data_IF_536672680317
#
_entry.id   IF_536672680317
#
_cell.length_a   1.000
_cell.length_b   1.000
_cell.length_c   1.000
_cell.angle_alpha   90.00
_cell.angle_beta   90.00
_cell.angle_gamma   90.00
#
_symmetry.space_group_name_H-M   'P 1'
#
loop_
_entity.id
_entity.type
_entity.pdbx_description
1 polymer ?
#
# COMPACT_ATOMS: atom_id res chain seq x y z
N UNK A 1 -26.16 7.02 -1.87
CA UNK A 1 -25.08 7.41 -2.71
C UNK A 1 -23.83 7.70 -1.82
N UNK A 2 -24.28 8.20 -0.59
CA UNK A 2 -23.16 7.84 0.86
C UNK A 2 -22.52 6.90 1.21
N UNK A 3 -23.62 6.10 1.07
CA UNK A 3 -23.91 5.12 1.55
C UNK A 3 -22.57 3.76 0.71
N UNK A 4 -23.14 4.06 -0.40
CA UNK A 4 -22.08 3.37 -1.79
C UNK A 4 -20.35 3.63 -1.36
N UNK A 5 -20.45 4.93 -1.41
CA UNK A 5 -18.87 5.54 -0.97
C UNK A 5 -18.35 5.29 0.26
N UNK A 6 -19.17 5.09 1.38
CA UNK A 6 -18.65 5.06 2.46
C UNK A 6 -18.28 3.43 2.45
N UNK A 7 -18.83 2.42 2.25
CA UNK A 7 -18.65 1.22 1.55
C UNK A 7 -17.21 1.15 0.92
N UNK A 8 -17.56 1.77 -0.30
CA UNK A 8 -15.95 1.58 -1.16
C UNK A 8 -14.54 2.13 -0.48
N UNK A 9 -14.89 2.80 0.39
CA UNK A 9 -13.69 3.42 1.35
C UNK A 9 -13.69 2.23 2.46
N UNK A 10 -14.71 1.45 3.00
CA UNK A 10 -14.22 0.71 3.90
C UNK A 10 -13.42 -0.59 3.50
N UNK A 11 -13.88 -0.93 1.93
CA UNK A 11 -13.23 -1.86 1.04
C UNK A 11 -11.40 -1.75 0.96
N UNK A 12 -11.31 -0.14 0.19
CA UNK A 12 -10.22 -0.04 0.31
C UNK A 12 -9.20 0.20 1.12
N UNK A 13 -10.07 0.53 2.42
CA UNK A 13 -8.61 0.90 3.32
C UNK A 13 -8.62 -0.31 4.08
N UNK A 14 -9.66 -1.64 3.91
CA UNK A 14 -9.04 -2.92 4.59
C UNK A 14 -7.44 -3.34 3.97
N UNK A 15 -7.21 -4.30 4.88
CA UNK A 15 -5.56 -4.96 4.49
C UNK A 15 -5.40 -5.75 3.70
N UNK A 16 -6.40 -6.43 3.11
CA UNK A 16 -6.70 -7.29 2.91
C UNK A 16 -6.90 -7.32 1.01
N UNK A 17 -8.34 -6.00 0.63
CA UNK A 17 -8.40 -5.90 -0.29
C UNK A 17 -7.84 -4.73 -0.97
N UNK A 18 -7.60 -3.75 0.17
CA UNK A 18 -6.85 -2.15 -0.44
C UNK A 18 -7.99 -2.19 -1.98
N UNK A 19 -6.95 -1.20 -2.73
CA UNK A 19 -8.00 -0.51 -3.82
C UNK A 19 -8.14 -1.77 -5.01
N UNK A 20 -7.81 -2.85 -4.79
CA UNK A 20 -8.11 -3.91 -5.90
C UNK A 20 -9.41 -4.35 -5.68
N UNK A 21 -9.85 -4.44 -3.95
CA UNK A 21 -11.62 -5.10 -3.85
C UNK A 21 -12.69 -3.64 -3.78
N UNK A 22 -11.87 -2.29 -3.75
CA UNK A 22 -12.36 -1.20 -3.89
C UNK A 22 -13.17 -0.44 -5.24
N UNK A 23 -12.15 -0.91 -6.59
CA UNK A 23 -11.89 -0.87 -7.71
C UNK A 23 -13.36 -1.05 -8.35
N UNK A 24 -13.49 -2.85 -8.03
CA UNK A 24 -14.35 -3.06 -8.63
C UNK A 24 -15.54 -3.15 -7.86
N UNK A 25 -15.17 -3.17 -6.68
CA UNK A 25 -17.01 -2.83 -6.08
C UNK A 25 -17.21 -1.59 -6.54
N UNK A 26 -16.87 -0.14 -6.76
CA UNK A 26 -17.31 0.83 -7.17
C UNK A 26 -17.74 0.68 -8.70
N UNK A 27 -16.96 0.21 -9.09
CA UNK A 27 -17.70 -0.34 -10.66
C UNK A 27 -18.95 -0.85 -10.50
N UNK A 28 -19.22 -2.25 -9.78
CA UNK A 28 -20.16 -2.58 -9.77
C UNK A 28 -21.45 -2.25 -9.26
N UNK A 29 -20.87 -1.41 -7.92
CA UNK A 29 -22.27 -0.28 -7.61
C UNK A 29 -22.56 1.17 -8.57
N UNK A 30 -22.11 1.03 -9.87
CA UNK A 30 -22.05 2.40 -10.42
C UNK A 30 -21.59 3.47 -10.24
N UNK A 31 -20.92 3.48 -9.58
CA UNK A 31 -20.05 4.98 -8.90
C UNK A 31 -19.51 5.23 -10.25
N UNK A 32 -19.76 6.92 -10.23
CA UNK A 32 -18.76 7.85 -11.39
C UNK A 32 -16.97 7.02 -11.03
N UNK A 33 -16.69 6.73 -12.11
CA UNK A 33 -15.13 6.33 -12.35
C UNK A 33 -13.99 7.31 -12.23
N UNK A 34 -14.02 8.61 -12.10
CA UNK A 34 -13.93 9.54 -11.95
C UNK A 34 -13.51 9.59 -10.04
N UNK A 35 -14.61 9.79 -9.89
CA UNK A 35 -14.86 9.74 -8.36
C UNK A 35 -13.87 8.47 -7.75
N UNK A 36 -14.03 7.71 -8.19
CA UNK A 36 -14.15 6.03 -7.71
C UNK A 36 -12.55 6.19 -7.92
N UNK A 37 -11.76 6.72 -8.52
CA UNK A 37 -10.23 7.15 -8.44
C UNK A 37 -9.45 7.96 -8.02
N UNK A 38 -10.28 8.77 -7.26
CA UNK A 38 -9.86 9.65 -6.23
C UNK A 38 -10.18 9.51 -5.06
N UNK A 39 -11.32 9.23 -4.89
CA UNK A 39 -11.58 8.13 -3.70
C UNK A 39 -10.66 6.83 -3.08
N UNK A 40 -9.95 5.98 -4.36
CA UNK A 40 -9.32 4.52 -3.99
C UNK A 40 -7.88 5.44 -3.97
N UNK A 41 -6.97 5.67 -4.81
CA UNK A 41 -6.00 6.54 -4.88
C UNK A 41 -5.66 6.96 -3.85
N UNK A 42 -6.38 8.27 -3.14
CA UNK A 42 -6.10 9.03 -1.50
C UNK A 42 -6.35 8.18 -0.69
N UNK A 43 -7.41 7.26 -0.42
CA UNK A 43 -7.68 6.51 0.90
C UNK A 43 -6.34 5.55 0.85
N UNK A 44 -6.08 4.77 -0.11
CA UNK A 44 -5.00 3.63 -0.33
C UNK A 44 -3.52 4.13 0.08
N UNK A 45 -2.85 5.85 -0.72
CA UNK A 45 -1.84 6.05 -0.62
C UNK A 45 -1.94 7.11 1.41
N UNK A 46 -2.87 7.57 1.11
CA UNK A 46 -3.19 7.93 3.08
C UNK A 46 -2.79 6.97 4.05
N UNK A 47 -3.14 5.90 4.08
CA UNK A 47 -3.32 4.42 4.97
C UNK A 47 -1.46 4.72 5.16
N UNK A 48 -1.38 4.67 4.31
CA UNK A 48 0.76 4.62 4.74
C UNK A 48 1.02 5.37 6.31
N UNK A 49 0.53 6.54 5.98
CA UNK A 49 0.89 7.23 7.34
C UNK A 49 0.54 6.59 8.70
N UNK A 50 -0.84 6.56 8.71
CA UNK A 50 -0.87 6.02 10.07
C UNK A 50 -0.64 4.30 10.48
N UNK A 51 -0.24 3.74 9.39
CA UNK A 51 0.19 2.40 9.36
C UNK A 51 1.65 2.52 9.78
N UNK A 52 2.48 3.48 9.26
CA UNK A 52 3.85 3.81 9.48
C UNK A 52 4.19 4.12 10.52
N UNK A 53 3.36 5.04 11.06
CA UNK A 53 3.64 5.97 12.49
C UNK A 53 3.14 4.62 13.77
N UNK A 54 2.49 4.12 12.86
CA UNK A 54 1.93 3.45 14.14
C UNK A 54 3.05 2.42 14.67
N UNK A 55 3.77 1.62 13.32
CA UNK A 55 4.76 0.83 13.81
C UNK A 55 6.02 1.46 14.09
N UNK A 56 6.60 2.90 13.95
CA UNK A 56 7.07 3.38 14.42
C UNK A 56 7.33 3.85 16.04
N UNK A 57 5.64 4.32 16.71
CA UNK A 57 5.70 4.45 17.55
C UNK A 57 5.49 3.23 18.16
N UNK A 58 5.23 1.83 18.60
CA UNK A 58 5.32 0.61 18.83
C UNK A 58 6.53 0.02 19.02
N UNK A 59 7.57 0.38 18.08
CA UNK A 59 8.94 -0.04 18.12
C UNK A 59 9.86 0.50 19.26
N UNK A 60 9.60 1.84 19.09
CA UNK A 60 10.08 2.79 20.27
C UNK A 60 9.86 2.81 21.70
N UNK A 61 8.66 2.66 21.69
CA UNK A 61 7.77 2.74 22.83
C UNK A 61 7.88 1.26 23.98
N UNK A 62 8.06 0.01 22.63
CA UNK A 62 7.85 -1.57 23.38
C UNK A 62 9.09 -2.21 23.00
N UNK A 63 9.51 -2.27 21.81
CA UNK A 63 10.22 -3.12 20.70
C UNK A 63 12.40 -2.91 21.75
N UNK A 64 12.24 -1.57 21.60
CA UNK A 64 13.64 -1.20 21.87
C UNK A 64 13.88 -1.42 23.02
N UNK A 65 13.17 -1.66 24.08
CA UNK A 65 13.11 -2.29 25.82
C UNK A 65 13.83 -3.72 25.54
N UNK A 66 14.00 -4.26 24.08
CA UNK A 66 14.00 -5.28 24.25
C UNK A 66 15.73 -6.08 23.24
N UNK A 67 16.56 -6.05 23.44
CA UNK A 67 17.72 -5.74 22.86
C UNK A 67 18.04 -6.96 21.51
N UNK A 68 17.13 -7.85 22.19
CA UNK A 68 17.04 -9.05 20.80
C UNK A 68 16.40 -8.87 19.55
N UNK A 69 15.07 -7.67 19.60
CA UNK A 69 14.77 -7.33 18.53
C UNK A 69 15.23 -6.23 17.99
N UNK A 70 16.34 -5.68 18.92
CA UNK A 70 16.89 -4.33 18.14
C UNK A 70 18.00 -4.93 16.96
N UNK A 71 18.81 -6.28 17.80
CA UNK A 71 20.20 -7.06 16.81
C UNK A 71 19.07 -7.96 15.80
N UNK A 72 17.56 -8.45 15.85
CA UNK A 72 17.26 -8.49 14.75
C UNK A 72 17.04 -7.91 13.58
N UNK A 73 16.44 -6.45 13.99
CA UNK A 73 16.20 -5.68 13.18
C UNK A 73 17.45 -5.31 11.80
N UNK A 74 18.54 -4.45 12.81
CA UNK A 74 19.86 -4.71 12.36
C UNK A 74 20.22 -5.63 11.40
N UNK A 75 20.22 -6.84 11.95
CA UNK A 75 20.53 -8.10 11.28
C UNK A 75 19.96 -8.31 9.81
N UNK A 76 18.70 -7.73 9.83
CA UNK A 76 17.67 -7.78 8.15
C UNK A 76 18.22 -6.60 7.67
N UNK A 77 18.02 -5.24 8.45
CA UNK A 77 18.72 -4.50 7.48
C UNK A 77 20.39 -4.47 6.96
N UNK A 78 21.55 -5.38 7.87
CA UNK A 78 22.75 -5.64 7.30
C UNK A 78 22.41 -6.70 5.98
N UNK A 79 21.57 -7.57 6.48
CA UNK A 79 21.53 -8.78 4.92
C UNK A 79 20.67 -8.02 4.00
N UNK A 80 19.73 -7.04 3.61
CA UNK A 80 19.07 -6.41 2.91
C UNK A 80 20.23 -5.23 2.06
N UNK A 81 20.62 -4.49 2.64
CA UNK A 81 21.40 -3.91 2.26
C UNK A 81 21.46 -3.16 0.80
N UNK A 82 22.59 -4.53 0.36
CA UNK A 82 22.77 -4.54 -1.62
C UNK A 82 21.14 -4.66 -2.21
N UNK A 83 19.99 -5.04 -1.64
CA UNK A 83 18.76 -5.39 -2.42
C UNK A 83 18.09 -3.47 -1.83
N UNK A 84 18.23 -2.66 -0.95
CA UNK A 84 18.31 -1.61 -0.63
C UNK A 84 19.08 -0.72 -1.71
N UNK A 85 19.94 -0.79 -2.15
CA UNK A 85 21.10 -0.32 -2.94
C UNK A 85 20.42 -0.53 -3.83
N UNK A 86 20.13 -1.17 -4.81
CA UNK A 86 20.00 -2.00 -5.83
C UNK A 86 18.42 -1.61 -6.45
N UNK A 87 17.34 -1.66 -6.09
CA UNK A 87 15.92 -1.49 -5.76
C UNK A 87 15.30 -0.45 -5.10
N UNK A 88 15.87 -0.25 -3.52
CA UNK A 88 14.86 0.74 -2.88
C UNK A 88 14.02 0.97 -2.93
N UNK A 89 13.49 2.45 -3.38
CA UNK A 89 11.93 3.08 -3.81
C UNK A 89 11.54 2.79 -4.86
N UNK A 90 12.58 2.38 -6.05
CA UNK A 90 11.62 1.68 -7.25
C UNK A 90 10.93 0.51 -6.88
N UNK A 91 11.82 -0.36 -6.48
CA UNK A 91 11.65 -1.43 -6.06
C UNK A 91 10.22 -1.23 -5.13
N UNK A 92 10.49 -0.61 -4.77
CA UNK A 92 9.01 -0.78 -3.28
C UNK A 92 7.76 -0.65 -4.24
N UNK A 93 8.13 1.09 -5.23
CA UNK A 93 6.38 1.34 -5.88
C UNK A 93 6.04 0.84 -6.97
N UNK A 94 7.25 -0.21 -7.32
CA UNK A 94 6.73 -1.44 -8.27
C UNK A 94 6.21 -2.98 -7.47
N UNK A 95 6.73 -2.72 -6.26
CA UNK A 95 6.32 -3.95 -5.43
C UNK A 95 4.56 -3.75 -4.67
N UNK A 96 4.70 -2.37 -4.58
CA UNK A 96 3.44 -1.82 -4.38
C UNK A 96 2.11 -2.09 -5.58
N UNK A 97 2.61 -1.64 -6.87
CA UNK A 97 1.89 -1.20 -8.07
C UNK A 97 1.68 -2.80 -8.85
N UNK A 98 2.16 -4.13 -8.61
CA UNK A 98 1.92 -5.25 -8.75
C UNK A 98 0.47 -5.73 -8.13
N UNK A 99 -0.70 -5.71 -8.41
CA UNK A 99 -1.33 -6.40 -7.96
C UNK A 99 -2.21 -7.84 -7.40
N UNK A 100 -1.17 -8.17 -6.92
CA UNK A 100 -1.22 -9.89 -6.45
C UNK A 100 -1.79 -9.82 -5.03
N UNK A 101 -2.09 -11.23 -4.36
CA UNK A 101 -2.41 -11.12 -3.16
C UNK A 101 -0.97 -11.11 -2.27
N UNK A 102 -0.88 -10.27 -1.14
CA UNK A 102 -0.25 -9.92 -0.13
C UNK A 102 1.24 -9.06 -0.37
N UNK A 103 1.10 -8.09 -2.18
CA UNK A 103 1.53 -7.06 -1.98
C UNK A 103 0.63 -5.88 -1.57
N UNK A 104 1.15 -4.25 -1.64
CA UNK A 104 -0.12 -3.64 -1.93
C UNK A 104 0.84 -3.11 -0.18
N UNK A 105 0.49 -2.08 0.17
CA UNK A 105 0.45 -0.46 0.41
C UNK A 105 0.74 -1.33 2.02
N UNK A 106 0.04 -1.76 2.90
CA UNK A 106 0.08 -2.69 3.86
C UNK A 106 1.64 -3.10 4.28
N UNK A 107 1.68 -4.42 3.05
CA UNK A 107 3.00 -4.78 3.39
C UNK A 107 4.06 -4.43 2.46
N UNK A 108 4.56 -3.23 1.66
CA UNK A 108 4.77 -2.09 1.35
C UNK A 108 5.41 -1.02 2.63
N UNK A 109 4.29 -0.84 3.36
CA UNK A 109 4.81 -0.27 4.46
C UNK A 109 5.85 -0.55 5.88
N UNK A 110 5.41 -1.97 5.90
CA UNK A 110 6.30 -2.93 6.93
C UNK A 110 7.72 -2.92 6.55
N UNK A 111 7.36 -3.44 4.63
CA UNK A 111 8.95 -3.32 4.33
C UNK A 111 9.93 -2.08 4.18
N UNK A 112 8.93 -0.77 4.22
CA UNK A 112 10.12 -0.16 4.17
C UNK A 112 10.36 0.55 5.48
N UNK A 113 9.50 -0.39 6.01
CA UNK A 113 9.90 0.60 7.46
C UNK A 113 11.02 -0.51 7.78
N UNK A 114 10.80 -1.43 7.72
CA UNK A 114 11.94 -2.65 8.46
C UNK A 114 13.13 -2.80 7.52
N UNK A 115 13.17 -1.83 6.82
CA UNK A 115 14.09 -2.26 5.99
C UNK A 115 14.94 -0.01 5.98
N UNK A 116 14.57 0.20 7.19
CA UNK A 116 15.03 2.03 7.53
C UNK A 116 14.54 2.50 6.33
N UNK A 117 13.69 2.76 5.32
CA UNK A 117 13.92 3.86 3.98
C UNK A 117 12.88 4.86 5.10
N UNK A 118 13.24 6.11 4.26
CA UNK A 118 12.77 7.03 4.83
C UNK A 118 11.39 7.75 4.16
N UNK A 119 10.31 7.79 4.90
CA UNK A 119 8.99 7.88 5.40
C UNK A 119 9.11 8.45 4.35
N UNK A 120 9.37 9.73 3.96
CA UNK A 120 9.23 10.81 3.00
C UNK A 120 8.92 10.50 1.41
N UNK A 121 10.45 9.84 1.32
CA UNK A 121 10.59 8.93 0.01
C UNK A 121 9.67 7.67 -0.36
N UNK A 122 9.61 7.30 0.63
CA UNK A 122 8.84 6.17 0.87
C UNK A 122 7.26 6.36 0.72
N UNK A 123 6.57 7.42 1.26
CA UNK A 123 5.16 7.88 0.78
C UNK A 123 5.25 8.44 -0.42
N UNK A 124 6.25 8.31 -1.22
CA UNK A 124 6.45 9.27 -2.55
C UNK A 124 6.30 7.61 -3.48
N UNK A 125 7.33 6.54 -2.63
CA UNK A 125 7.51 5.36 -3.99
C UNK A 125 5.79 4.60 -3.90
N UNK A 126 4.99 5.13 -2.75
CA UNK A 126 3.70 4.18 -2.21
C UNK A 126 2.35 4.76 -3.05
N UNK A 127 2.41 6.38 -3.14
CA UNK A 127 1.78 6.62 -3.84
C UNK A 127 1.81 6.53 -5.58
N UNK A 128 3.18 6.38 -6.37
CA UNK A 128 3.50 5.70 -7.56
C UNK A 128 3.13 4.37 -7.24
N UNK A 129 3.50 3.86 -6.72
CA UNK A 129 3.12 2.26 -6.63
C UNK A 129 1.28 1.97 -6.82
N UNK A 130 0.63 2.79 -6.01
CA UNK A 130 -0.79 2.99 -5.88
C UNK A 130 -1.92 3.42 -7.11
N UNK A 131 -0.88 4.63 -8.25
CA UNK A 131 -1.49 4.84 -9.46
C UNK A 131 -0.92 3.45 -10.25
N UNK A 132 0.32 2.47 -10.31
CA UNK A 132 0.17 2.04 -11.15
C UNK A 132 -0.49 0.69 -11.14
N UNK A 133 -0.67 0.35 -9.40
CA UNK A 133 -1.70 -0.94 -9.04
C UNK A 133 -3.43 -0.35 -9.54
N UNK A 134 -3.71 0.99 -9.68
CA UNK A 134 -5.04 1.40 -10.05
C UNK A 134 -4.80 1.03 -11.44
N UNK A 135 -3.78 1.89 -12.22
CA UNK A 135 -4.10 1.86 -13.70
C UNK A 135 -4.10 0.39 -13.99
N UNK A 136 -3.57 -0.37 -13.80
CA UNK A 136 -3.96 -2.08 -13.66
C UNK A 136 -4.96 -3.05 -13.83
N UNK A 137 -5.24 -2.44 -12.36
CA UNK A 137 -6.86 -2.97 -11.61
C UNK A 137 -7.94 -2.60 -12.67
N UNK A 138 -8.10 -1.25 -12.66
CA UNK A 138 -8.69 -0.58 -13.81
C UNK A 138 -9.20 -0.81 -14.99
N UNK A 139 -8.04 -1.19 -15.58
CA UNK A 139 -8.19 -1.50 -17.10
C UNK A 139 -8.70 -2.82 -17.31
N UNK A 140 -7.93 -3.21 -16.23
CA UNK A 140 -8.75 -5.03 -16.12
C UNK A 140 -10.19 -5.03 -16.04
N UNK A 141 -10.65 -4.39 -15.14
CA UNK A 141 -12.10 -3.89 -14.81
C UNK A 141 -12.74 -3.94 -16.09
N UNK A 142 -12.47 -2.97 -17.20
CA UNK A 142 -13.14 -2.36 -17.99
C UNK A 142 -12.65 -3.35 -19.39
N UNK A 143 -11.67 -4.12 -19.60
CA UNK A 143 -11.74 -5.12 -20.44
C UNK A 143 -12.37 -6.27 -19.93
N UNK A 144 -12.50 -6.57 -18.85
CA UNK A 144 -13.63 -7.66 -18.47
C UNK A 144 -15.44 -7.37 -18.23
N UNK A 145 -15.25 -6.02 -18.05
CA UNK A 145 -16.89 -5.67 -18.51
C UNK A 145 -16.86 -5.06 -20.23
N UNK A 146 -16.32 -5.15 -20.82
CA UNK A 146 -16.73 -5.49 -22.48
C UNK A 146 -16.58 -6.64 -22.98
N UNK A 147 -16.32 -7.88 -22.73
CA UNK A 147 -16.63 -8.93 -23.22
C UNK A 147 -17.50 -9.48 -22.40
N UNK A 148 -18.48 -9.57 -21.56
CA UNK A 148 -19.55 -9.48 -20.93
C UNK A 148 -20.96 -8.63 -21.51
#
# INVERSE_FOLDING_TARGET
MIDKIVLVSLVTLSPITELRGGIPLGLFLGLDPLLLSIITIFLNTVIFLPIYFLLEFFYYNFLTKFPIFRKYIEKIRSKCKKIVERYGYLGLAIFIGIPLPFTGVYTGTIASWLLGLNWKKTFLSVFFGVLIAYTIVFASCFGILKIV
#
